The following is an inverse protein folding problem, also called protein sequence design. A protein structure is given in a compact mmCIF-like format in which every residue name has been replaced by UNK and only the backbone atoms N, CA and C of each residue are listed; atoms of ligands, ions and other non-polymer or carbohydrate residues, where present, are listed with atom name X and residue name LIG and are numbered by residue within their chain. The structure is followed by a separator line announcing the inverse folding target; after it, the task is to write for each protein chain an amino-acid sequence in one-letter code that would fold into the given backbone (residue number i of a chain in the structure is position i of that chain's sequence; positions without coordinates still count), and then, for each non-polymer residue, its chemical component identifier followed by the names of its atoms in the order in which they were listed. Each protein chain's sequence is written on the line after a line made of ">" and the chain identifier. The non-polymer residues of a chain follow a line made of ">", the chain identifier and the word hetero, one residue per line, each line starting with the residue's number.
data_IF_258345624353
#
_entry.id   IF_258345624353
#
_cell.length_a   1.000
_cell.length_b   1.000
_cell.length_c   1.000
_cell.angle_alpha   90.00
_cell.angle_beta   90.00
_cell.angle_gamma   90.00
#
_symmetry.space_group_name_H-M   'P 1'
#
loop_
_entity.id
_entity.type
_entity.pdbx_description
1 polymer ?
#
# COMPACT_ATOMS: atom_id res chain seq x y z
N UNK A 1 -44.91 -49.69 -31.15
CA UNK A 1 -44.06 -50.10 -31.71
C UNK A 1 -43.27 -48.59 -33.17
N UNK A 2 -44.19 -47.43 -33.44
CA UNK A 2 -44.25 -46.73 -33.95
C UNK A 2 -43.08 -45.56 -33.56
N UNK A 3 -42.91 -45.16 -32.20
CA UNK A 3 -42.31 -44.36 -31.90
C UNK A 3 -40.82 -44.67 -31.82
N UNK A 4 -40.07 -45.78 -31.90
CA UNK A 4 -38.91 -46.27 -31.89
C UNK A 4 -37.91 -45.69 -33.00
N UNK A 5 -39.07 -46.44 -34.37
CA UNK A 5 -38.84 -45.96 -35.93
C UNK A 5 -38.57 -44.43 -35.87
N UNK A 6 -39.66 -43.60 -35.27
CA UNK A 6 -39.34 -42.49 -35.62
C UNK A 6 -38.54 -41.67 -35.18
N UNK A 7 -37.92 -42.01 -33.88
CA UNK A 7 -36.74 -41.80 -32.97
C UNK A 7 -35.63 -42.22 -34.06
N UNK A 8 -35.18 -43.26 -34.64
CA UNK A 8 -34.37 -43.59 -35.53
C UNK A 8 -34.26 -43.02 -36.64
N UNK A 9 -35.43 -42.31 -37.44
CA UNK A 9 -35.20 -41.77 -38.49
C UNK A 9 -34.78 -40.34 -38.82
N UNK A 10 -34.93 -39.85 -37.20
CA UNK A 10 -34.41 -38.73 -36.65
C UNK A 10 -33.01 -39.03 -36.07
N UNK A 11 -32.50 -39.63 -35.70
CA UNK A 11 -31.38 -39.87 -35.41
C UNK A 11 -29.98 -38.56 -35.72
N UNK A 12 -30.16 -38.57 -36.98
CA UNK A 12 -29.06 -37.81 -37.29
C UNK A 12 -29.57 -36.31 -36.86
N UNK A 13 -30.68 -35.90 -37.03
CA UNK A 13 -31.22 -34.41 -36.76
C UNK A 13 -30.65 -34.18 -35.21
N UNK A 14 -31.27 -35.34 -34.30
CA UNK A 14 -31.13 -35.02 -32.73
C UNK A 14 -29.46 -35.10 -32.47
N UNK A 15 -28.68 -35.97 -33.05
CA UNK A 15 -27.19 -35.70 -33.08
C UNK A 15 -26.62 -33.80 -33.30
N UNK A 16 -27.39 -33.79 -34.29
CA UNK A 16 -26.68 -32.12 -34.60
C UNK A 16 -27.44 -30.98 -33.51
N UNK A 17 -28.54 -31.52 -33.10
CA UNK A 17 -29.17 -30.10 -32.06
C UNK A 17 -28.56 -30.55 -31.01
N UNK A 18 -28.16 -31.63 -30.46
CA UNK A 18 -27.29 -31.95 -29.23
C UNK A 18 -25.93 -31.55 -29.93
N UNK A 19 -25.04 -31.41 -30.78
CA UNK A 19 -23.87 -31.20 -31.13
C UNK A 19 -24.07 -29.77 -30.69
N UNK A 20 -24.67 -28.74 -31.22
CA UNK A 20 -24.95 -27.85 -31.65
C UNK A 20 -25.47 -26.80 -30.15
N UNK A 21 -26.03 -27.51 -29.28
CA UNK A 21 -26.28 -27.29 -27.85
C UNK A 21 -25.12 -27.30 -27.07
N UNK A 22 -24.42 -28.44 -26.97
CA UNK A 22 -22.91 -28.13 -26.86
C UNK A 22 -22.20 -27.27 -27.41
N UNK A 23 -22.19 -27.13 -28.48
CA UNK A 23 -21.07 -26.38 -29.19
C UNK A 23 -21.58 -24.82 -28.14
N UNK A 24 -22.85 -24.29 -28.01
CA UNK A 24 -22.94 -23.45 -28.26
C UNK A 24 -22.96 -23.34 -26.57
N UNK A 25 -22.87 -24.49 -25.39
CA UNK A 25 -22.40 -23.96 -24.03
C UNK A 25 -21.03 -23.87 -24.34
N UNK A 26 -20.09 -24.96 -24.94
CA UNK A 26 -18.58 -24.62 -24.76
C UNK A 26 -18.31 -23.10 -25.51
N UNK A 27 -19.00 -22.68 -26.32
CA UNK A 27 -18.78 -21.31 -26.98
C UNK A 27 -18.56 -20.06 -26.00
N UNK A 28 -20.15 -20.36 -25.30
CA UNK A 28 -21.11 -19.35 -24.39
C UNK A 28 -19.58 -19.26 -23.37
N UNK A 29 -18.97 -21.13 -22.55
CA UNK A 29 -17.74 -20.64 -21.92
C UNK A 29 -16.74 -20.10 -21.93
N UNK A 30 -16.31 -20.48 -23.40
CA UNK A 30 -15.13 -19.73 -23.85
C UNK A 30 -15.11 -18.51 -24.09
N UNK A 31 -16.59 -17.83 -24.63
CA UNK A 31 -16.98 -16.65 -24.82
C UNK A 31 -16.73 -15.65 -23.01
N UNK A 32 -16.73 -16.78 -22.19
CA UNK A 32 -17.14 -15.87 -20.84
C UNK A 32 -15.56 -16.02 -20.44
N UNK A 33 -14.80 -16.72 -20.96
CA UNK A 33 -13.00 -17.06 -20.34
C UNK A 33 -12.37 -16.00 -21.57
N UNK A 34 -13.12 -15.78 -22.45
CA UNK A 34 -12.40 -14.44 -23.97
C UNK A 34 -12.18 -13.64 -23.36
N UNK A 35 -13.89 -13.00 -22.97
CA UNK A 35 -14.36 -11.59 -22.29
C UNK A 35 -12.92 -11.38 -20.94
N UNK A 36 -12.42 -10.80 -21.15
CA UNK A 36 -11.86 -10.28 -19.88
C UNK A 36 -12.46 -9.97 -18.58
N UNK A 37 -12.62 -10.99 -17.50
CA UNK A 37 -13.24 -10.29 -16.04
C UNK A 37 -12.25 -9.43 -16.00
N UNK A 38 -11.80 -8.66 -16.73
CA UNK A 38 -11.44 -6.94 -16.19
C UNK A 38 -12.99 -6.56 -15.02
N UNK A 39 -13.42 -7.42 -13.90
CA UNK A 39 -13.99 -6.86 -12.80
C UNK A 39 -12.96 -5.54 -12.52
N UNK A 40 -12.44 -3.92 -13.01
CA UNK A 40 -11.49 -3.64 -12.88
C UNK A 40 -11.87 -3.57 -10.87
N UNK A 41 -11.42 -4.35 -10.12
CA UNK A 41 -10.84 -4.22 -9.40
C UNK A 41 -10.30 -2.80 -8.96
N UNK A 42 -11.00 -2.03 -8.42
CA UNK A 42 -10.44 -0.23 -8.25
C UNK A 42 -9.87 -0.38 -6.29
N UNK A 43 -8.90 -0.61 -6.46
CA UNK A 43 -8.46 -0.08 -5.29
C UNK A 43 -8.94 1.36 -4.35
N UNK A 44 -9.55 2.29 -5.33
CA UNK A 44 -9.51 3.62 -4.64
C UNK A 44 -10.12 4.31 -6.18
N UNK A 45 -10.85 5.52 -5.58
CA UNK A 45 -10.44 7.14 -6.70
C UNK A 45 -9.82 8.12 -5.49
N UNK A 46 -8.73 8.69 -6.08
CA UNK A 46 -8.56 9.47 -5.53
C UNK A 46 -9.02 11.11 -6.40
N UNK A 47 -9.51 11.85 -6.42
CA UNK A 47 -9.63 13.49 -7.00
C UNK A 47 -10.14 13.26 -8.70
N UNK A 48 -11.09 12.31 -8.47
CA UNK A 48 -12.08 11.56 -10.09
C UNK A 48 -11.20 10.93 -10.50
N UNK A 49 -10.10 10.78 -10.12
CA UNK A 49 -8.60 9.67 -10.99
C UNK A 49 -9.50 8.02 -10.35
N UNK A 50 -9.28 6.78 -10.78
CA UNK A 50 -9.77 5.83 -10.68
C UNK A 50 -8.00 4.86 -10.37
N UNK A 51 -7.82 4.74 -9.24
CA UNK A 51 -6.67 3.42 -8.96
C UNK A 51 -6.99 2.46 -8.97
N UNK A 52 -6.70 1.12 -10.38
CA UNK A 52 -6.69 0.11 -10.46
C UNK A 52 -5.69 -1.08 -9.37
N UNK A 53 -6.22 -2.39 -9.25
CA UNK A 53 -5.37 -2.99 -8.62
C UNK A 53 -4.13 -3.89 -9.50
N UNK A 54 -4.13 -3.68 -10.50
CA UNK A 54 -3.07 -3.57 -11.72
C UNK A 54 -2.22 -2.60 -11.07
N UNK A 55 -2.21 -1.70 -11.52
CA UNK A 55 -1.79 -0.26 -11.18
C UNK A 55 -0.98 0.03 -10.10
N UNK A 56 -1.87 -0.35 -8.87
CA UNK A 56 -1.54 -0.23 -7.50
C UNK A 56 -0.49 -1.01 -7.51
N UNK A 57 -0.26 -2.57 -7.55
CA UNK A 57 0.18 -3.88 -7.44
C UNK A 57 1.88 -3.29 -8.04
N UNK A 58 1.74 -3.00 -9.47
CA UNK A 58 3.02 -2.53 -9.87
C UNK A 58 3.80 -1.34 -9.28
N UNK A 59 2.90 -0.03 -8.17
CA UNK A 59 3.63 0.57 -7.96
C UNK A 59 4.22 0.06 -6.34
N UNK A 60 3.58 -1.18 -5.74
CA UNK A 60 3.79 -2.04 -4.41
C UNK A 60 4.55 -2.53 -5.18
N UNK A 61 5.11 -3.37 -6.30
CA UNK A 61 6.46 -4.05 -6.54
C UNK A 61 7.45 -3.09 -6.79
N UNK A 62 7.10 -2.20 -7.77
CA UNK A 62 8.34 -0.93 -7.44
C UNK A 62 9.41 -0.64 -6.63
N UNK A 63 8.46 -0.20 -5.50
CA UNK A 63 8.53 0.46 -4.64
C UNK A 63 9.28 -0.64 -3.38
N UNK A 64 8.69 -2.22 -3.68
CA UNK A 64 9.40 -3.64 -2.86
C UNK A 64 10.72 -4.01 -3.45
N UNK A 65 10.77 -3.70 -5.02
CA UNK A 65 12.42 -3.82 -5.33
C UNK A 65 13.26 -2.78 -4.59
N UNK A 66 12.92 -1.34 -4.73
CA UNK A 66 13.90 -0.63 -4.54
C UNK A 66 13.96 -0.44 -2.71
N UNK A 67 13.28 -1.35 -1.97
CA UNK A 67 13.67 -1.58 -0.63
C UNK A 67 14.55 -2.41 -0.33
N UNK A 68 13.83 -3.28 -1.08
CA UNK A 68 15.24 -4.80 -0.83
C UNK A 68 16.65 -4.45 -1.60
N UNK A 69 16.86 -3.61 -2.71
CA UNK A 69 18.07 -3.29 -3.32
C UNK A 69 18.65 -2.33 -2.15
N UNK A 70 18.02 -1.74 -1.84
CA UNK A 70 18.84 -0.65 -0.77
C UNK A 70 18.86 -1.21 0.62
N UNK A 71 18.34 -2.08 1.31
CA UNK A 71 18.38 -2.76 2.58
C UNK A 71 19.28 -4.19 2.31
N UNK A 72 19.57 -4.42 0.76
CA UNK A 72 20.34 -5.59 0.76
C UNK A 72 19.55 -6.97 1.12
N UNK A 73 18.48 -6.97 0.57
CA UNK A 73 17.57 -8.01 1.30
C UNK A 73 16.78 -9.04 0.24
N UNK A 74 17.11 -10.15 0.35
CA UNK A 74 16.23 -10.76 -0.90
C UNK A 74 14.80 -10.79 -0.98
N UNK A 75 13.91 -10.40 0.50
CA UNK A 75 12.37 -10.93 0.38
C UNK A 75 12.12 -9.60 2.00
N UNK A 76 11.05 -9.37 1.54
CA UNK A 76 10.26 -8.72 2.47
C UNK A 76 9.60 -9.63 3.35
N UNK A 77 9.17 -9.22 4.48
CA UNK A 77 8.01 -10.40 5.37
C UNK A 77 6.85 -9.77 5.16
N UNK A 78 5.51 -10.34 6.20
CA UNK A 78 4.25 -10.50 5.58
C UNK A 78 4.45 -8.59 6.35
N UNK A 79 4.57 -8.43 7.46
CA UNK A 79 4.42 -7.07 8.16
C UNK A 79 5.31 -5.65 6.94
N UNK A 80 6.29 -6.00 6.82
CA UNK A 80 6.86 -5.12 5.57
C UNK A 80 6.73 -5.10 4.63
N UNK A 81 5.53 -6.07 4.06
CA UNK A 81 4.50 -5.91 3.25
C UNK A 81 4.00 -4.84 3.04
N UNK A 82 3.04 -5.18 4.33
CA UNK A 82 1.99 -4.48 4.28
C UNK A 82 2.27 -3.27 4.77
N UNK A 83 3.11 -2.89 5.22
CA UNK A 83 3.79 -1.60 5.30
C UNK A 83 4.59 -0.85 4.26
N UNK A 84 4.62 -1.46 3.00
CA UNK A 84 4.78 -1.25 1.44
C UNK A 84 3.59 -0.81 1.02
N UNK A 85 2.45 -1.43 1.21
CA UNK A 85 1.20 -1.32 0.68
C UNK A 85 0.42 -0.22 0.85
N UNK A 86 0.48 0.24 2.68
CA UNK A 86 0.34 1.44 3.18
C UNK A 86 1.15 2.73 2.99
N UNK A 87 2.15 2.38 2.73
CA UNK A 87 2.91 3.79 2.15
C UNK A 87 3.13 4.20 0.81
N UNK A 88 2.84 3.10 0.11
CA UNK A 88 2.42 3.53 -1.65
C UNK A 88 1.27 3.93 -1.49
N UNK A 89 -0.40 3.21 -0.85
CA UNK A 89 -1.22 4.23 -1.11
C UNK A 89 -1.21 5.62 -0.78
N UNK A 90 -0.69 6.15 0.72
CA UNK A 90 -0.58 7.56 1.16
C UNK A 90 0.54 8.17 0.29
N UNK A 91 1.10 7.61 -0.72
CA UNK A 91 1.86 8.44 -1.08
C UNK A 91 0.75 8.82 -2.55
N UNK A 92 0.89 7.70 -3.38
CA UNK A 92 -0.29 7.70 -4.16
C UNK A 92 -1.55 8.99 -4.01
N UNK A 93 -1.81 9.29 -3.00
CA UNK A 93 -3.15 9.90 -2.69
C UNK A 93 -2.68 11.53 -2.35
N UNK A 94 -1.24 11.43 -1.83
CA UNK A 94 -0.84 12.80 -1.64
C UNK A 94 0.11 13.15 -2.60
N UNK A 95 0.40 12.33 -3.82
CA UNK A 95 1.18 13.07 -4.58
C UNK A 95 -0.28 13.31 -6.07
N UNK A 96 -1.49 12.72 -5.72
CA UNK A 96 -2.62 13.31 -6.60
C UNK A 96 -2.94 14.44 -6.38
N UNK A 97 -2.93 14.65 -5.29
CA UNK A 97 -3.29 15.98 -4.44
C UNK A 97 -2.73 17.15 -4.48
N UNK A 98 -1.73 16.97 -4.55
CA UNK A 98 -0.63 17.63 -4.56
C UNK A 98 -0.08 18.21 -6.21
N UNK A 99 -0.72 17.32 -7.14
CA UNK A 99 -0.32 17.36 -8.42
C UNK A 99 -1.94 18.12 -9.16
N UNK A 100 -2.96 18.06 -8.44
CA UNK A 100 -4.32 18.26 -9.32
C UNK A 100 -4.00 19.99 -8.24
N UNK A 101 -3.81 20.19 -7.08
CA UNK A 101 -3.21 21.48 -7.02
C UNK A 101 -2.36 22.49 -7.74
N UNK A 102 -0.86 21.98 -7.82
CA UNK A 102 -0.52 22.49 -8.06
C UNK A 102 -0.41 22.69 -10.06
N UNK A 103 -0.90 21.84 -10.56
CA UNK A 103 -1.92 22.34 -11.72
C UNK A 103 -2.83 22.94 -12.20
N UNK A 104 -3.42 23.78 -10.92
CA UNK A 104 -4.31 24.84 -11.11
C UNK A 104 -3.81 26.22 -11.16
N UNK A 105 -2.55 25.82 -10.68
CA UNK A 105 -1.55 27.23 -10.33
C UNK A 105 -0.32 27.10 -11.49
N UNK A 106 -0.47 26.12 -12.42
CA UNK A 106 0.48 26.11 -13.17
C UNK A 106 1.88 25.56 -13.05
N UNK A 107 1.85 24.98 -11.74
CA UNK A 107 3.26 24.53 -11.10
C UNK A 107 3.52 23.17 -12.15
N UNK A 108 5.03 23.41 -12.61
CA UNK A 108 5.38 21.66 -13.00
C UNK A 108 6.68 22.01 -12.84
N UNK A 109 7.85 20.76 -13.04
CA UNK A 109 8.69 20.71 -12.99
C UNK A 109 9.58 20.07 -14.68
N UNK A 110 10.44 20.91 -14.54
CA UNK A 110 10.61 20.64 -15.79
C UNK A 110 12.05 19.73 -16.22
N UNK A 111 12.52 18.87 -17.27
CA UNK A 111 12.91 17.96 -17.48
C UNK A 111 14.85 19.16 -17.24
N UNK A 112 14.80 20.01 -17.35
CA UNK A 112 16.21 20.96 -17.39
C UNK A 112 16.25 21.03 -15.75
N UNK A 113 15.43 21.18 -14.55
CA UNK A 113 14.93 21.45 -13.30
C UNK A 113 15.32 20.15 -12.66
N UNK A 114 14.66 18.84 -13.22
CA UNK A 114 15.58 17.55 -12.78
C UNK A 114 17.18 17.57 -12.85
N UNK A 115 17.77 17.67 -14.26
CA UNK A 115 18.80 17.68 -14.59
C UNK A 115 19.55 18.85 -13.95
N UNK A 116 19.79 20.10 -13.34
CA UNK A 116 19.97 20.68 -12.36
C UNK A 116 19.82 19.98 -10.94
N UNK A 117 19.04 19.41 -10.56
CA UNK A 117 19.29 18.93 -9.08
C UNK A 117 20.11 17.79 -9.23
N UNK A 118 19.94 16.76 -10.32
CA UNK A 118 20.50 15.96 -10.26
C UNK A 118 22.41 16.73 -10.50
N UNK A 119 22.76 17.39 -11.47
CA UNK A 119 24.31 17.50 -11.56
C UNK A 119 24.49 18.42 -9.88
N UNK A 120 23.92 19.09 -9.26
CA UNK A 120 23.83 19.66 -8.00
C UNK A 120 24.36 18.47 -6.80
N UNK A 121 23.66 17.34 -6.87
CA UNK A 121 23.78 16.14 -6.29
C UNK A 121 23.76 16.36 -4.56
N UNK A 122 23.09 17.58 -4.38
CA UNK A 122 22.35 17.61 -3.02
C UNK A 122 21.65 17.05 -1.88
N UNK A 123 20.58 17.01 -3.15
CA UNK A 123 19.54 16.20 -2.75
C UNK A 123 19.43 14.84 -1.93
N UNK A 124 18.33 15.09 -0.81
CA UNK A 124 18.31 14.09 0.11
C UNK A 124 18.24 12.40 -0.43
N UNK A 125 17.60 12.57 -1.60
CA UNK A 125 17.27 11.36 -2.65
C UNK A 125 18.00 10.93 -3.09
N UNK A 126 18.80 11.46 -3.12
CA UNK A 126 20.08 11.00 -4.11
C UNK A 126 21.13 10.33 -3.62
N UNK A 127 21.71 11.58 -2.09
CA UNK A 127 22.25 10.92 -1.54
C UNK A 127 21.94 9.22 -1.08
N UNK A 128 21.04 8.46 -1.07
CA UNK A 128 20.17 7.28 -0.57
C UNK A 128 20.22 6.46 -1.82
N UNK A 129 21.03 6.77 -2.85
CA UNK A 129 21.29 5.91 -3.63
C UNK A 129 22.52 5.24 -3.88
N UNK A 130 22.79 4.12 -4.75
CA UNK A 130 23.96 3.54 -4.74
C UNK A 130 25.04 4.09 -6.15
N UNK A 131 24.44 5.38 -6.60
CA UNK A 131 25.75 5.77 -6.90
C UNK A 131 26.27 6.98 -6.19
N UNK A 132 27.08 6.42 -5.05
CA UNK A 132 27.93 7.15 -4.48
C UNK A 132 29.41 7.26 -4.76
N UNK A 133 30.13 8.05 -4.47
CA UNK A 133 31.53 7.90 -4.24
C UNK A 133 31.65 7.35 -2.93
N UNK A 134 32.47 6.10 -2.70
CA UNK A 134 33.19 5.23 -1.71
C UNK A 134 33.96 5.91 -0.84
N UNK A 135 34.75 6.57 -0.99
CA UNK A 135 35.89 7.64 -0.40
C UNK A 135 34.59 9.12 0.67
N UNK A 136 33.72 9.83 -0.19
CA UNK A 136 33.13 10.71 0.47
C UNK A 136 32.08 10.66 0.91
N UNK A 137 30.99 9.59 0.43
CA UNK A 137 29.41 9.09 0.30
C UNK A 137 28.34 10.17 -0.51
N UNK A 138 28.95 11.33 -1.03
CA UNK A 138 28.63 11.94 -1.80
C UNK A 138 28.04 11.39 -2.74
N UNK A 139 26.77 11.98 -3.57
CA UNK A 139 26.10 11.23 -4.69
C UNK A 139 27.18 11.67 -5.61
N UNK A 140 27.46 10.64 -6.64
CA UNK A 140 28.58 10.87 -7.37
C UNK A 140 27.33 10.68 -9.34
N UNK A 141 27.37 11.92 -9.66
CA UNK A 141 26.45 12.18 -11.17
C UNK A 141 27.89 11.37 -12.00
N UNK A 142 29.29 11.31 -12.29
CA UNK A 142 29.66 10.62 -12.96
C UNK A 142 29.45 9.26 -13.44
N UNK A 143 29.02 8.65 -12.29
CA UNK A 143 29.06 6.99 -11.89
C UNK A 143 27.78 6.65 -12.94
N UNK A 144 26.49 7.83 -11.93
CA UNK A 144 25.07 7.87 -12.82
C UNK A 144 25.09 7.81 -14.19
N UNK A 145 25.99 8.89 -14.80
CA UNK A 145 25.89 8.92 -16.39
C UNK A 145 26.33 8.43 -16.54
N UNK A 146 27.60 7.66 -16.30
CA UNK A 146 28.05 6.34 -16.83
C UNK A 146 27.11 5.00 -16.98
N UNK A 147 26.61 4.63 -15.95
CA UNK A 147 25.56 3.91 -15.32
C UNK A 147 24.50 3.88 -16.50
N UNK A 148 23.49 5.04 -16.99
CA UNK A 148 23.20 5.31 -17.81
C UNK A 148 23.51 5.29 -19.19
N UNK A 149 24.54 5.47 -20.10
CA UNK A 149 25.40 5.06 -21.13
C UNK A 149 25.92 3.60 -21.33
N UNK A 150 25.84 2.48 -20.01
CA UNK A 150 25.75 1.17 -20.82
C UNK A 150 24.60 0.98 -20.46
N UNK A 151 23.62 1.39 -19.85
CA UNK A 151 22.19 0.78 -19.33
C UNK A 151 21.71 1.12 -21.27
N UNK A 152 21.69 2.40 -21.63
CA UNK A 152 20.97 2.80 -22.93
C UNK A 152 20.98 1.77 -24.02
N UNK A 153 22.85 1.19 -23.99
CA UNK A 153 23.41 0.77 -25.52
C UNK A 153 23.74 -1.05 -24.46
N UNK A 154 22.49 -1.51 -23.42
CA UNK A 154 22.70 -2.98 -23.38
C UNK A 154 22.64 -3.57 -24.38
N UNK A 155 22.99 -4.80 -24.70
CA UNK A 155 22.87 -5.54 -25.57
C UNK A 155 22.99 -7.25 -24.96
N UNK A 156 21.64 -7.25 -24.51
CA UNK A 156 21.17 -8.61 -24.04
C UNK A 156 21.65 -9.78 -24.14
N UNK A 157 22.28 -10.29 -25.57
CA UNK A 157 22.58 -11.30 -26.18
C UNK A 157 23.53 -11.47 -26.42
N UNK A 158 24.74 -10.65 -25.43
CA UNK A 158 25.93 -10.47 -25.50
C UNK A 158 26.80 -10.76 -24.29
N UNK A 159 25.85 -10.40 -23.15
CA UNK A 159 26.19 -10.15 -22.09
C UNK A 159 25.71 -11.37 -20.59
N UNK A 160 26.56 -11.89 -20.24
CA UNK A 160 25.91 -12.89 -19.13
C UNK A 160 24.73 -12.63 -18.47
N UNK A 161 23.70 -13.64 -18.34
CA UNK A 161 22.09 -13.09 -17.87
C UNK A 161 22.10 -12.22 -16.61
N UNK A 162 23.04 -12.82 -15.59
CA UNK A 162 23.50 -11.78 -14.54
C UNK A 162 23.92 -10.38 -14.49
N UNK A 163 24.24 -10.20 -15.58
CA UNK A 163 24.56 -8.69 -15.75
C UNK A 163 23.14 -7.79 -16.93
N UNK A 164 22.71 -8.66 -17.02
CA UNK A 164 21.55 -7.70 -17.47
C UNK A 164 20.36 -7.65 -16.41
N UNK A 165 20.32 -8.51 -15.67
CA UNK A 165 19.93 -8.55 -14.54
C UNK A 165 20.06 -7.34 -14.10
N UNK A 166 21.33 -7.69 -13.15
CA UNK A 166 21.72 -6.22 -12.81
C UNK A 166 21.16 -4.96 -12.84
N UNK A 167 21.68 -4.84 -14.75
CA UNK A 167 21.42 -3.26 -15.60
C UNK A 167 19.77 -2.87 -15.48
N UNK A 168 19.20 -4.31 -15.41
CA UNK A 168 17.46 -3.80 -15.76
C UNK A 168 16.96 -3.82 -14.32
N UNK A 169 17.43 -4.47 -13.35
CA UNK A 169 17.27 -3.71 -11.69
C UNK A 169 17.23 -2.40 -11.53
N UNK A 170 18.68 -2.26 -11.12
CA UNK A 170 19.32 -0.74 -11.50
C UNK A 170 18.80 0.11 -12.44
N UNK A 171 17.99 -0.19 -13.61
CA UNK A 171 17.37 0.82 -14.50
C UNK A 171 16.02 1.31 -13.76
N UNK A 172 15.43 -0.16 -13.43
CA UNK A 172 13.96 0.48 -13.10
C UNK A 172 14.20 1.24 -11.32
N UNK A 173 15.29 0.89 -10.42
CA UNK A 173 15.67 1.87 -9.34
C UNK A 173 16.01 3.16 -9.91
N UNK A 174 16.58 3.61 -10.95
CA UNK A 174 16.63 4.70 -11.45
C UNK A 174 15.32 5.65 -12.06
N UNK A 175 14.50 5.09 -12.92
CA UNK A 175 13.43 5.38 -12.98
C UNK A 175 12.57 5.40 -11.90
N UNK A 176 12.38 4.95 -10.95
CA UNK A 176 11.93 5.38 -9.81
C UNK A 176 12.00 6.24 -8.61
N UNK A 177 13.81 7.06 -8.72
CA UNK A 177 14.63 7.32 -8.02
C UNK A 177 13.98 9.29 -8.84
N UNK A 178 13.81 9.14 -10.30
CA UNK A 178 13.82 10.01 -11.41
C UNK A 178 11.82 10.38 -11.05
N UNK A 179 11.31 9.88 -11.15
CA UNK A 179 9.90 9.96 -10.98
C UNK A 179 9.43 10.40 -9.24
N UNK A 180 10.10 9.69 -8.65
CA UNK A 180 9.88 10.36 -6.99
C UNK A 180 10.62 11.70 -7.17
N UNK A 181 11.97 11.70 -7.57
CA UNK A 181 12.54 13.49 -7.51
C UNK A 181 11.25 14.75 -8.08
N UNK A 182 10.68 14.25 -9.12
CA UNK A 182 9.51 14.96 -9.77
C UNK A 182 8.55 14.94 -9.09
N UNK A 183 8.42 14.55 -8.05
CA UNK A 183 7.43 14.55 -7.29
C UNK A 183 7.25 15.28 -6.05
N UNK A 184 8.24 15.18 -5.71
CA UNK A 184 8.96 15.80 -4.09
C UNK A 184 9.12 17.03 -4.61
N UNK A 185 9.52 17.20 -5.71
CA UNK A 185 10.53 18.55 -6.58
C UNK A 185 9.07 19.76 -6.43
N UNK A 186 7.64 18.80 -7.14
CA UNK A 186 6.41 19.20 -7.09
C UNK A 186 5.75 20.12 -6.22
N UNK A 187 5.88 18.75 -4.84
CA UNK A 187 5.50 18.76 -3.70
C UNK A 187 6.03 20.27 -2.88
N UNK A 188 7.38 20.53 -2.67
CA UNK A 188 8.38 21.07 -2.37
C UNK A 188 8.01 22.93 -3.00
N UNK A 189 7.85 22.94 -4.23
CA UNK A 189 7.48 23.81 -4.79
C UNK A 189 6.27 24.60 -4.15
N UNK A 190 5.26 23.76 -4.56
CA UNK A 190 3.47 23.96 -4.04
C UNK A 190 3.64 24.11 -2.25
N UNK A 191 4.58 23.51 -1.84
CA UNK A 191 4.62 23.86 -0.22
C UNK A 191 5.25 25.33 -0.21
N UNK A 192 6.23 25.72 -0.37
CA UNK A 192 6.95 26.83 -0.86
C UNK A 192 6.17 27.81 -1.03
N UNK A 193 5.02 27.77 -1.95
CA UNK A 193 4.47 28.87 -2.72
C UNK A 193 3.92 28.87 -1.39
N UNK A 194 2.94 28.22 -0.98
CA UNK A 194 1.77 28.28 0.33
C UNK A 194 2.43 29.69 1.13
N UNK A 195 4.10 29.11 1.90
CA UNK A 195 4.75 29.00 3.11
C UNK A 195 4.80 30.99 2.60
N UNK A 196 5.39 30.81 1.34
CA UNK A 196 5.60 32.38 0.84
C UNK A 196 4.31 33.43 1.09
N UNK A 197 3.61 32.63 0.21
CA UNK A 197 2.17 33.35 0.47
C UNK A 197 1.53 34.14 2.20
N UNK A 198 1.65 33.47 3.08
CA UNK A 198 1.92 33.81 4.12
C UNK A 198 2.67 34.92 4.98
N UNK A 199 2.29 36.41 4.94
CA UNK A 199 2.93 37.74 4.98
C UNK A 199 2.59 38.06 6.38
N UNK A 200 3.48 38.14 7.09
CA UNK A 200 3.41 38.99 8.69
C UNK A 200 3.49 40.08 7.93
N UNK A 201 2.91 40.99 8.79
CA UNK A 201 2.93 42.37 8.54
C UNK A 201 2.87 43.05 10.21
N UNK A 202 3.68 44.41 10.21
CA UNK A 202 4.32 44.30 11.46
C UNK A 202 3.15 44.89 12.73
N UNK A 203 1.41 45.59 11.97
CA UNK A 203 0.69 45.36 13.29
C UNK A 203 -0.19 44.26 13.52
N UNK A 204 0.22 43.11 13.00
CA UNK A 204 -0.31 41.51 13.14
C UNK A 204 0.75 40.86 13.75
N UNK A 205 2.50 41.28 13.98
CA UNK A 205 3.08 40.61 14.57
C UNK A 205 2.61 41.71 16.27
N UNK A 206 2.68 42.94 16.13
CA UNK A 206 2.32 43.33 17.45
C UNK A 206 0.86 43.30 18.31
N UNK A 207 0.04 43.13 17.33
CA UNK A 207 -1.08 42.77 17.91
C UNK A 207 -1.39 40.91 18.39
N UNK A 208 -0.11 40.39 17.87
CA UNK A 208 0.27 38.71 18.41
C UNK A 208 1.05 38.51 19.41
N UNK A 209 1.58 39.86 19.38
CA UNK A 209 2.74 40.06 20.55
C UNK A 209 1.92 40.54 21.82
N UNK A 210 1.21 41.85 21.78
CA UNK A 210 0.13 42.14 22.86
C UNK A 210 -0.86 41.09 23.11
N UNK A 211 -1.54 40.58 22.42
CA UNK A 211 -2.25 39.34 22.76
C UNK A 211 -1.73 38.20 23.75
N UNK A 212 -0.15 37.89 23.66
CA UNK A 212 0.21 36.60 24.30
C UNK A 212 0.74 37.47 25.54
N UNK A 213 1.26 39.25 25.38
CA UNK A 213 2.14 39.50 26.95
C UNK A 213 1.03 39.97 28.14
N UNK A 214 0.16 40.57 27.48
CA UNK A 214 -1.03 41.50 28.13
C UNK A 214 -1.62 40.54 29.10
N UNK A 215 -1.61 40.76 30.11
CA UNK A 215 -2.42 40.27 31.01
C UNK A 215 -3.52 41.01 31.76
N UNK A 216 -4.93 40.81 32.33
CA UNK A 216 -5.72 41.45 32.67
C UNK A 216 -6.35 40.52 34.16
N UNK A 217 -6.48 41.06 34.63
CA UNK A 217 -7.27 40.78 36.33
C UNK A 217 -8.68 40.65 36.13
N UNK A 218 -8.99 39.36 36.53
CA UNK A 218 -10.52 39.27 36.06
C UNK A 218 -11.22 38.52 37.82
N UNK A 219 -12.16 39.20 38.11
CA UNK A 219 -12.95 39.08 39.06
C UNK A 219 -14.48 38.03 38.37
N UNK A 220 -14.32 36.61 38.86
CA UNK A 220 -14.89 35.69 38.48
C UNK A 220 -15.89 35.24 39.08
N UNK A 221 -17.29 35.49 38.77
CA UNK A 221 -18.18 35.11 39.63
C UNK A 221 -19.00 33.78 38.88
N UNK A 222 -19.37 32.61 38.94
CA UNK A 222 -20.01 31.50 38.17
C UNK A 222 -20.63 31.20 38.82
N UNK A 223 -21.82 31.12 38.30
CA UNK A 223 -23.10 30.49 39.05
C UNK A 223 -22.80 28.63 37.88
N UNK A 224 -22.64 27.50 38.37
CA UNK A 224 -22.72 26.19 37.63
C UNK A 224 -24.07 25.83 37.28
N UNK A 225 -24.21 25.66 36.45
CA UNK A 225 -25.77 24.67 35.57
C UNK A 225 -26.37 23.70 36.63
N UNK A 226 -24.89 23.14 36.79
CA UNK A 226 -25.59 22.29 38.19
C UNK A 226 -26.28 22.52 39.40
N UNK A 227 -26.57 23.87 39.48
CA UNK A 227 -27.34 24.30 40.30
C UNK A 227 -28.88 24.20 40.62
N UNK A 228 -29.21 23.98 39.43
CA UNK A 228 -30.85 24.16 38.47
C UNK A 228 -31.03 22.73 38.53
N UNK A 229 -32.15 22.30 38.88
CA UNK A 229 -32.05 20.58 39.15
C UNK A 229 -32.77 20.35 37.07
N UNK A 230 -32.26 19.72 36.59
CA UNK A 230 -33.15 18.99 35.21
C UNK A 230 -34.61 19.33 35.43
N UNK A 231 -35.03 17.99 36.57
CA UNK A 231 -36.40 18.24 36.97
C UNK A 231 -37.49 19.43 36.52
N UNK A 232 -36.72 20.70 37.17
CA UNK A 232 -37.77 21.89 36.43
C UNK A 232 -37.59 22.54 35.47
N UNK A 233 -36.60 21.77 34.55
CA UNK A 233 -36.59 22.27 32.67
C UNK A 233 -37.61 21.68 32.11
N UNK A 234 -38.20 22.24 31.69
CA UNK A 234 -39.24 21.48 30.51
C UNK A 234 -38.72 21.78 28.68
N UNK A 235 -38.16 21.27 28.15
CA UNK A 235 -37.92 21.80 26.66
C UNK A 235 -38.76 21.17 25.88
N UNK A 236 -39.13 21.75 24.76
CA UNK A 236 -39.87 21.65 23.64
C UNK A 236 -39.68 20.90 22.99
N UNK A 237 -40.07 20.51 22.13
CA UNK A 237 -39.77 19.72 20.33
C UNK A 237 -39.53 21.00 19.71
N UNK A 238 -39.97 22.14 19.45
CA UNK A 238 -39.17 23.09 19.35
C UNK A 238 -38.03 23.75 19.37
N UNK A 239 -38.08 23.98 20.76
CA UNK A 239 -36.49 24.06 20.81
C UNK A 239 -35.52 23.57 20.53
N UNK A 240 -35.54 22.15 20.78
CA UNK A 240 -34.63 21.19 20.16
C UNK A 240 -34.12 21.38 18.79
N UNK A 241 -35.52 21.96 17.97
CA UNK A 241 -35.61 21.65 16.19
C UNK A 241 -34.88 23.25 15.96
N UNK A 242 -34.97 24.15 17.06
CA UNK A 242 -34.75 25.20 16.54
C UNK A 242 -32.86 25.42 17.15
N UNK A 243 -32.47 24.63 17.87
CA UNK A 243 -30.81 24.49 18.23
C UNK A 243 -30.24 23.35 17.63
N UNK A 244 -31.36 22.40 16.93
CA UNK A 244 -30.60 21.66 16.09
C UNK A 244 -30.02 22.46 14.58
N UNK A 245 -31.06 23.10 14.27
CA UNK A 245 -30.87 23.62 13.05
C UNK A 245 -30.23 24.69 13.20
N UNK A 246 -29.69 25.55 14.01
CA UNK A 246 -28.72 26.53 14.40
C UNK A 246 -27.07 25.48 14.57
N UNK A 247 -27.57 24.41 14.97
CA UNK A 247 -25.93 23.65 14.77
C UNK A 247 -25.88 22.46 14.32
N UNK A 248 -26.51 22.62 13.09
CA UNK A 248 -26.92 21.63 11.92
C UNK A 248 -25.12 21.25 11.48
N UNK A 249 -24.66 22.08 11.11
CA UNK A 249 -22.77 21.78 10.67
C UNK A 249 -22.33 21.08 11.56
N UNK A 250 -22.45 20.94 12.92
CA UNK A 250 -21.90 20.44 13.98
C UNK A 250 -21.95 18.94 13.61
N UNK A 251 -23.42 18.39 13.10
CA UNK A 251 -23.50 17.18 13.20
C UNK A 251 -23.57 16.33 11.83
N UNK A 252 -23.09 17.42 10.97
CA UNK A 252 -22.98 16.41 9.41
C UNK A 252 -21.71 15.96 9.25
N UNK A 253 -22.18 14.76 8.88
CA UNK A 253 -21.10 13.44 8.55
C UNK A 253 -20.58 13.95 7.42
N UNK A 254 -19.03 14.14 6.98
CA UNK A 254 -18.74 14.38 5.47
C UNK A 254 -18.46 12.60 4.93
N UNK A 255 -18.32 11.85 5.32
CA UNK A 255 -18.03 10.48 5.34
C UNK A 255 -19.55 9.48 5.44
N UNK A 256 -19.32 8.90 4.94
CA UNK A 256 -20.93 7.65 4.84
C UNK A 256 -20.57 6.69 5.71
N UNK A 257 -21.42 6.38 6.47
CA UNK A 257 -21.42 5.46 7.92
C UNK A 257 -22.18 4.81 7.90
N UNK A 258 -22.05 3.06 8.13
CA UNK A 258 -22.63 1.93 8.58
C UNK A 258 -22.83 1.71 9.91
N UNK A 259 -23.64 1.38 10.58
CA UNK A 259 -24.36 0.40 11.74
C UNK A 259 -23.80 -0.68 11.40
N UNK A 260 -22.84 -1.52 11.32
CA UNK A 260 -22.59 -2.84 11.28
C UNK A 260 -22.86 -3.66 12.83
N UNK A 261 -23.41 -4.84 12.65
CA UNK A 261 -23.54 -5.86 13.62
C UNK A 261 -22.89 -7.15 13.63
N UNK A 262 -21.76 -7.48 14.27
CA UNK A 262 -21.31 -8.73 13.93
C UNK A 262 -21.44 -9.64 14.84
N UNK A 263 -20.46 -11.14 14.63
CA UNK A 263 -20.55 -12.08 15.75
C UNK A 263 -19.36 -12.42 15.49
N UNK A 264 -18.41 -12.38 16.59
CA UNK A 264 -16.72 -12.96 16.68
C UNK A 264 -17.58 -14.19 17.20
N UNK A 265 -16.75 -15.48 15.89
CA UNK A 265 -16.76 -16.68 16.60
C UNK A 265 -14.93 -17.31 16.71
N UNK A 266 -14.81 -17.38 18.39
CA UNK A 266 -13.49 -17.49 18.16
C UNK A 266 -13.85 -19.15 18.14
N UNK A 267 -12.85 -19.39 17.00
CA UNK A 267 -12.07 -20.69 17.04
C UNK A 267 -10.92 -21.86 17.80
N UNK A 268 -11.67 -22.14 18.53
CA UNK A 268 -10.35 -22.68 19.87
C UNK A 268 -10.16 -24.42 19.33
N UNK A 269 -9.12 -24.40 19.73
CA UNK A 269 -8.43 -26.29 19.34
C UNK A 269 -9.42 -26.93 20.45
N UNK A 270 -9.84 -28.01 20.14
CA UNK A 270 -10.60 -28.77 20.87
C UNK A 270 -9.44 -30.13 21.92
N UNK A 271 -9.89 -30.33 22.84
CA UNK A 271 -9.05 -31.09 23.67
C UNK A 271 -8.71 -32.54 22.78
N UNK A 272 -9.57 -32.74 21.74
CA UNK A 272 -9.06 -33.84 20.79
C UNK A 272 -7.91 -33.48 19.58
N UNK A 273 -8.15 -32.32 19.55
CA UNK A 273 -7.03 -31.54 18.32
C UNK A 273 -5.68 -31.53 19.32
N UNK A 274 -5.91 -31.05 20.55
CA UNK A 274 -4.62 -31.23 21.86
C UNK A 274 -4.08 -32.24 21.70
N UNK A 275 -5.00 -33.12 22.06
CA UNK A 275 -4.31 -34.72 22.06
C UNK A 275 -3.79 -35.11 20.86
N UNK A 276 -3.96 -34.79 19.94
CA UNK A 276 -3.58 -35.22 18.36
C UNK A 276 -2.41 -34.68 18.52
N UNK A 277 -2.03 -33.59 18.02
CA UNK A 277 -1.18 -33.10 17.67
C UNK A 277 0.18 -33.30 19.42
N UNK A 278 -0.22 -33.36 20.72
CA UNK A 278 0.33 -34.08 21.37
C UNK A 278 1.11 -35.24 21.33
N UNK A 279 0.23 -36.17 20.83
CA UNK A 279 0.73 -37.10 20.10
C UNK A 279 1.82 -37.35 19.11
N UNK A 280 1.14 -36.84 18.59
CA UNK A 280 2.30 -36.54 16.94
C UNK A 280 3.73 -35.89 17.14
N UNK A 281 3.71 -35.05 18.26
CA UNK A 281 4.98 -33.75 18.99
C UNK A 281 5.67 -35.18 19.49
N UNK A 282 5.38 -35.90 20.58
CA UNK A 282 5.97 -37.29 21.47
C UNK A 282 6.09 -38.10 20.20
N UNK A 283 5.39 -38.45 19.18
CA UNK A 283 6.02 -39.72 18.38
C UNK A 283 7.31 -39.04 17.53
N UNK A 284 7.04 -37.93 16.89
CA UNK A 284 8.41 -37.05 16.93
C UNK A 284 9.53 -36.83 17.92
N UNK A 285 9.22 -36.56 18.72
CA UNK A 285 10.35 -36.66 19.97
C UNK A 285 11.51 -37.83 20.30
N UNK A 286 10.58 -39.05 19.87
CA UNK A 286 10.71 -40.62 19.95
C UNK A 286 11.88 -40.74 18.39
N UNK A 287 11.52 -40.57 17.88
CA UNK A 287 12.07 -40.99 16.28
C UNK A 287 13.30 -39.57 16.48
N UNK A 288 12.87 -38.81 16.73
CA UNK A 288 14.12 -37.86 16.94
C UNK A 288 15.78 -38.55 17.79
N UNK A 289 15.49 -39.05 18.61
CA UNK A 289 16.45 -40.04 19.42
C UNK A 289 16.90 -41.09 18.78
N UNK A 290 16.70 -41.66 17.74
CA UNK A 290 16.97 -42.85 16.93
C UNK A 290 17.25 -42.36 15.59
N UNK A 291 16.87 -41.01 14.65
CA UNK A 291 17.13 -40.36 13.79
C UNK A 291 19.00 -40.55 13.44
N UNK A 292 18.98 -41.30 11.99
CA UNK A 292 20.48 -41.39 11.58
C UNK A 292 21.13 -39.85 10.90
N UNK A 293 19.83 -38.95 10.30
CA UNK A 293 19.99 -37.98 9.73
C UNK A 293 19.33 -36.61 10.51
N UNK A 294 19.27 -36.06 10.92
CA UNK A 294 18.67 -35.27 12.14
C UNK A 294 18.37 -34.11 10.74
N UNK A 295 18.98 -33.53 9.99
CA UNK A 295 18.62 -32.34 8.98
C UNK A 295 17.15 -33.02 8.24
N UNK A 296 17.38 -34.32 7.57
CA UNK A 296 16.73 -34.88 6.90
C UNK A 296 15.31 -35.10 7.75
N UNK A 297 15.29 -35.66 8.63
CA UNK A 297 14.32 -35.62 9.81
C UNK A 297 13.53 -35.03 9.98
N UNK A 298 14.20 -33.77 10.38
CA UNK A 298 13.92 -32.35 11.11
C UNK A 298 12.48 -31.95 9.15
N UNK A 299 13.50 -31.98 8.71
CA UNK A 299 13.07 -31.50 7.44
C UNK A 299 11.44 -32.10 6.87
N UNK A 300 11.65 -33.31 7.31
CA UNK A 300 10.67 -34.43 6.65
C UNK A 300 9.27 -33.81 8.24
N UNK A 301 9.73 -33.63 9.18
CA UNK A 301 8.14 -33.31 10.35
C UNK A 301 7.13 -31.87 9.59
N UNK A 302 7.90 -31.24 8.59
CA UNK A 302 7.25 -29.79 8.83
C UNK A 302 7.82 -28.52 9.05
N UNK A 303 9.10 -29.06 10.01
CA UNK A 303 9.49 -28.05 10.92
C UNK A 303 9.87 -26.53 10.44
N UNK A 304 9.62 -25.58 10.29
CA UNK A 304 9.89 -24.38 10.14
C UNK A 304 11.11 -23.66 10.62
N UNK A 305 11.71 -24.42 11.53
CA UNK A 305 13.03 -24.20 12.09
C UNK A 305 14.12 -25.16 11.60
N UNK A 306 14.73 -25.02 10.72
CA UNK A 306 15.71 -25.63 10.33
C UNK A 306 16.79 -26.49 11.58
N UNK A 307 17.43 -27.45 11.39
CA UNK A 307 18.13 -28.11 12.62
C UNK A 307 19.81 -27.43 12.55
N UNK A 308 20.30 -26.96 13.75
CA UNK A 308 21.43 -26.51 13.92
C UNK A 308 22.29 -27.22 14.49
N UNK A 309 23.39 -27.35 14.11
CA UNK A 309 24.52 -27.88 15.32
C UNK A 309 25.23 -27.06 16.09
N UNK A 310 24.88 -25.94 16.45
CA UNK A 310 25.29 -24.91 17.29
C UNK A 310 25.03 -25.77 18.39
N UNK A 311 26.04 -25.80 18.90
CA UNK A 311 25.53 -26.01 20.67
C UNK A 311 25.24 -25.29 21.38
N UNK A 312 23.63 -25.16 22.17
CA UNK A 312 23.58 -23.80 22.46
C UNK A 312 22.88 -24.55 24.01
N UNK A 313 23.16 -23.43 25.13
CA UNK A 313 23.12 -24.17 26.52
C UNK A 313 22.23 -23.38 27.18
N UNK A 314 21.45 -24.26 28.14
CA UNK A 314 20.27 -23.99 28.55
C UNK A 314 19.24 -22.50 29.25
N UNK A 315 21.08 -21.60 29.18
CA UNK A 315 20.96 -19.99 29.23
C UNK A 315 20.49 -19.14 28.00
N UNK A 316 20.45 -19.70 26.52
CA UNK A 316 20.19 -19.10 25.69
C UNK A 316 18.88 -19.75 24.66
N UNK A 317 18.66 -20.89 25.24
CA UNK A 317 17.04 -21.28 24.82
C UNK A 317 16.46 -20.57 26.35
#
# INVERSE_FOLDING_TARGET
>A
MATLQTIRSKGPLLVVVIGLALFAFIAGDAWKVLQPHQGKQDVGEVNGKTLTAQEYQKMVDEYTEVIKLTQGVSALNDDQLTQVKDQVWQSYVNNQLIAAEAAKLGLTVSKAEVQAIIEEGTNPLLMQTPFRNPQTGAFDKDMLKKFLVDYAHLDASKMPAQYVEYYQKMGAFWNFIEKTLIQSTLAEKYQNLIAKSLISNPVAAEDAFTSRTEQSDVLLAAIPYSSISDSTITVSNSEIKDLYNKKKSSFEQPVETRNIKYIDVLVTPSEEDRKEVLNEVTEYANQLGTAADMNTFIRSTGSVVPFSEIAINKTVY
#
